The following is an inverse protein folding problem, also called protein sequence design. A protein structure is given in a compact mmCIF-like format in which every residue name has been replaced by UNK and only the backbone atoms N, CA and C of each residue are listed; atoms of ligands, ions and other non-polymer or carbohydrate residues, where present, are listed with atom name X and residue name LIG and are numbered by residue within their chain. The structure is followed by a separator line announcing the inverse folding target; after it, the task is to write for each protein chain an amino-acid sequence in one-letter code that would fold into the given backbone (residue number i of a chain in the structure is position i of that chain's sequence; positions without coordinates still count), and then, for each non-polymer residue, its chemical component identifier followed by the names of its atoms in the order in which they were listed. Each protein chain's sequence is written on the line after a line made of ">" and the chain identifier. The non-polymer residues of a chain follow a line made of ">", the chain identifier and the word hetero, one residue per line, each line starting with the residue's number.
data_IF_191311626568
#
_entry.id   IF_191311626568
#
_cell.length_a   1.000
_cell.length_b   1.000
_cell.length_c   1.000
_cell.angle_alpha   90.00
_cell.angle_beta   90.00
_cell.angle_gamma   90.00
#
_symmetry.space_group_name_H-M   'P 1'
#
loop_
_entity.id
_entity.type
_entity.pdbx_description
1 polymer ?
#
# COMPACT_ATOMS: atom_id res chain seq x y z
N UNK A 1 -3.00 6.08 8.34
CA UNK A 1 -3.47 5.54 6.71
C UNK A 1 -2.03 4.89 6.61
N UNK A 2 -1.01 5.38 6.46
CA UNK A 2 0.49 4.77 6.03
C UNK A 2 0.53 3.12 6.56
N UNK A 3 0.39 3.17 7.71
CA UNK A 3 0.58 2.23 8.78
C UNK A 3 -0.94 1.03 9.08
N UNK A 4 -1.84 1.61 8.78
CA UNK A 4 -2.90 0.78 8.74
C UNK A 4 -3.10 0.36 7.40
N UNK A 5 -2.57 1.07 6.47
CA UNK A 5 -2.93 0.33 5.23
C UNK A 5 -2.02 -0.50 4.94
N UNK A 6 -0.53 -0.33 5.47
CA UNK A 6 0.52 -1.52 5.71
C UNK A 6 0.15 -3.08 6.16
N UNK A 7 -0.78 -2.57 7.54
CA UNK A 7 -0.97 -3.84 8.29
C UNK A 7 -1.90 -4.65 7.54
N UNK A 8 -2.99 -3.87 6.77
CA UNK A 8 -4.03 -4.86 6.58
C UNK A 8 -3.42 -5.74 5.24
N UNK A 9 -2.47 -5.38 4.28
CA UNK A 9 -1.71 -6.17 2.96
C UNK A 9 -0.76 -6.33 3.41
N UNK A 10 -0.24 -6.48 4.93
CA UNK A 10 1.02 -7.78 5.26
C UNK A 10 1.32 -8.95 5.66
N UNK A 11 -0.24 -9.68 5.32
CA UNK A 11 -0.34 -10.95 5.66
C UNK A 11 -0.32 -11.76 4.49
N UNK A 12 -0.31 -11.25 3.10
CA UNK A 12 -0.13 -11.68 1.57
C UNK A 12 0.74 -12.50 1.25
N UNK A 13 0.53 -13.85 0.79
CA UNK A 13 1.79 -14.53 0.78
C UNK A 13 0.64 -15.33 -0.58
N UNK A 14 2.23 -15.65 -1.30
CA UNK A 14 1.89 -16.91 -2.70
C UNK A 14 2.63 -18.10 -2.42
N UNK A 15 1.31 -18.95 -2.78
CA UNK A 15 1.57 -20.24 -2.53
C UNK A 15 1.93 -20.99 -3.82
N UNK A 16 3.43 -22.12 -4.03
CA UNK A 16 3.09 -22.67 -5.08
C UNK A 16 2.94 -23.95 -4.96
N UNK A 17 1.98 -24.80 -5.75
CA UNK A 17 0.97 -25.81 -5.63
C UNK A 17 2.17 -26.62 -6.53
N UNK A 18 2.05 -28.12 -6.37
CA UNK A 18 2.38 -28.92 -7.18
C UNK A 18 1.52 -29.79 -8.54
N UNK A 19 1.68 -30.11 -9.01
CA UNK A 19 0.55 -31.23 -10.28
C UNK A 19 -0.20 -31.80 -9.55
N UNK A 20 -0.26 -32.37 -7.82
CA UNK A 20 -1.32 -33.25 -6.96
C UNK A 20 -1.74 -32.09 -5.74
N UNK A 21 -1.64 -30.73 -6.57
CA UNK A 21 -2.91 -29.67 -5.31
C UNK A 21 -1.94 -29.36 -3.92
N UNK A 22 -0.88 -29.95 -3.74
CA UNK A 22 0.03 -29.90 -2.57
C UNK A 22 1.26 -28.78 -2.72
N UNK A 23 0.79 -27.79 -1.50
CA UNK A 23 1.81 -26.60 -1.47
C UNK A 23 2.72 -26.66 -0.95
N UNK A 24 3.89 -27.03 -2.02
CA UNK A 24 5.47 -26.88 -1.79
C UNK A 24 6.11 -25.71 -1.26
N UNK A 25 5.63 -24.68 -1.40
CA UNK A 25 6.39 -23.44 -1.12
C UNK A 25 5.07 -22.33 -0.74
N UNK A 26 5.57 -21.52 0.28
CA UNK A 26 5.06 -20.18 0.18
C UNK A 26 5.91 -19.10 0.81
N UNK A 27 5.71 -18.37 -0.32
CA UNK A 27 6.76 -17.05 -0.06
C UNK A 27 5.83 -15.95 0.23
N UNK A 28 6.48 -15.09 1.24
CA UNK A 28 6.02 -14.11 1.87
C UNK A 28 5.81 -12.87 0.81
N UNK A 29 4.88 -12.06 0.45
CA UNK A 29 5.16 -10.82 -0.56
C UNK A 29 5.81 -9.31 0.75
N UNK A 30 6.97 -8.82 0.28
CA UNK A 30 7.35 -7.77 1.12
C UNK A 30 6.28 -6.13 0.53
N UNK A 31 5.68 -5.64 1.52
CA UNK A 31 4.92 -4.67 1.34
C UNK A 31 5.96 -3.34 1.90
N UNK A 32 6.09 -2.26 0.85
CA UNK A 32 6.90 -1.02 0.69
C UNK A 32 6.25 0.26 0.51
N UNK A 33 6.51 1.13 0.99
CA UNK A 33 5.65 2.50 0.93
C UNK A 33 6.79 3.70 0.39
N UNK A 34 6.00 4.36 -0.70
CA UNK A 34 6.89 5.41 -1.20
C UNK A 34 6.31 5.56 -3.13
N UNK A 35 6.83 6.55 -3.75
CA UNK A 35 6.21 6.85 -4.89
C UNK A 35 6.87 5.61 -5.95
N UNK A 36 5.52 5.51 -6.86
CA UNK A 36 5.81 4.64 -8.11
C UNK A 36 7.33 4.65 -8.71
N UNK A 37 7.36 5.92 -9.22
CA UNK A 37 8.90 5.79 -10.51
C UNK A 37 9.96 5.78 -9.32
N UNK A 38 10.20 6.07 -8.26
CA UNK A 38 11.42 5.30 -7.23
C UNK A 38 11.51 4.14 -7.35
N UNK A 39 10.22 3.30 -7.31
CA UNK A 39 10.58 2.04 -7.35
C UNK A 39 10.42 1.34 -8.24
N UNK A 40 10.03 2.08 -9.87
CA UNK A 40 10.33 1.70 -11.15
C UNK A 40 11.34 1.71 -11.53
N UNK A 41 12.20 3.17 -11.15
CA UNK A 41 13.65 3.20 -11.69
C UNK A 41 14.30 1.84 -11.02
N UNK A 42 13.98 1.61 -9.98
CA UNK A 42 14.93 0.42 -9.16
C UNK A 42 14.67 -0.84 -9.88
N UNK A 43 13.47 -1.42 -9.87
CA UNK A 43 13.35 -2.09 -10.89
C UNK A 43 13.62 -2.37 -12.55
N UNK A 44 13.95 -0.83 -13.34
CA UNK A 44 14.34 -1.38 -14.11
C UNK A 44 16.03 -1.14 -14.58
N UNK A 45 16.53 -0.76 -13.17
CA UNK A 45 17.67 -0.32 -13.54
C UNK A 45 18.56 -2.10 -13.80
N UNK A 46 19.51 -2.02 -14.94
CA UNK A 46 19.90 -3.11 -15.05
C UNK A 46 20.92 -3.79 -14.02
N UNK A 47 21.00 -5.12 -13.02
CA UNK A 47 21.02 -6.09 -12.35
C UNK A 47 22.90 -5.63 -12.45
N UNK A 48 23.28 -5.66 -14.08
CA UNK A 48 24.59 -5.92 -14.68
C UNK A 48 25.30 -4.77 -13.65
N UNK A 49 24.88 -3.53 -13.57
CA UNK A 49 25.35 -2.31 -13.94
C UNK A 49 25.54 -1.68 -12.43
N UNK A 50 24.56 -2.48 -11.48
CA UNK A 50 25.16 -2.17 -9.62
C UNK A 50 24.57 -3.67 -9.15
N UNK A 51 25.70 -4.83 -8.78
CA UNK A 51 24.82 -5.74 -8.57
C UNK A 51 24.66 -5.53 -6.52
N UNK A 52 24.80 -4.72 -5.84
CA UNK A 52 25.05 -4.59 -4.50
C UNK A 52 22.95 -4.80 -4.09
N UNK A 53 22.00 -4.90 -5.07
CA UNK A 53 20.86 -5.71 -4.18
C UNK A 53 20.24 -6.14 -5.27
N UNK A 54 20.25 -7.79 -5.32
CA UNK A 54 19.17 -8.57 -6.61
C UNK A 54 18.04 -8.36 -6.17
N UNK A 55 16.96 -7.52 -6.09
CA UNK A 55 15.95 -7.52 -6.20
C UNK A 55 14.78 -8.47 -6.52
N UNK A 56 14.46 -9.45 -5.24
CA UNK A 56 13.29 -10.39 -5.15
C UNK A 56 12.07 -10.37 -5.61
N UNK A 57 11.58 -11.23 -6.77
CA UNK A 57 10.00 -10.79 -6.99
C UNK A 57 9.38 -11.83 -6.14
N UNK A 58 8.27 -12.18 -6.21
CA UNK A 58 7.53 -11.12 -6.42
C UNK A 58 7.39 -9.84 -4.82
N UNK A 59 6.75 -8.95 -5.18
CA UNK A 59 6.85 -7.66 -4.40
C UNK A 59 5.85 -6.22 -4.26
N UNK A 60 5.29 -5.93 -3.46
CA UNK A 60 4.45 -4.97 -3.37
C UNK A 60 4.23 -3.42 -2.95
N UNK A 61 4.48 -2.25 -3.44
CA UNK A 61 4.49 -1.31 -3.43
C UNK A 61 3.21 -0.16 -3.46
N UNK A 62 3.09 0.41 -2.35
CA UNK A 62 1.83 1.51 -1.99
C UNK A 62 2.31 2.99 -2.04
N UNK A 63 1.66 3.69 -2.39
CA UNK A 63 1.76 5.14 -2.28
C UNK A 63 0.48 5.97 -1.94
N UNK A 64 0.28 7.22 -1.21
CA UNK A 64 -0.75 7.75 -0.78
C UNK A 64 -0.79 8.54 -2.31
N UNK A 65 -2.11 8.48 -3.41
CA UNK A 65 -1.84 9.77 -4.28
C UNK A 65 -2.51 11.17 -3.97
N UNK A 66 -3.50 10.98 -2.75
CA UNK A 66 -4.31 11.98 -2.76
C UNK A 66 -5.03 11.94 -1.06
N UNK A 67 -5.42 13.25 -0.67
CA UNK A 67 -6.25 13.18 0.88
C UNK A 67 -7.14 14.68 0.42
N UNK A 68 -8.65 13.81 0.02
CA UNK A 68 -9.18 15.20 0.02
C UNK A 68 -10.34 14.70 1.02
N UNK A 69 -11.12 15.76 1.54
CA UNK A 69 -12.08 16.38 2.57
C UNK A 69 -13.43 15.69 2.38
N UNK A 70 -14.06 15.15 3.37
CA UNK A 70 -15.28 14.18 2.76
C UNK A 70 -16.25 15.33 3.87
N UNK A 71 -17.04 16.03 3.28
CA UNK A 71 -17.83 16.88 3.57
C UNK A 71 -19.18 16.17 4.20
N UNK A 72 -19.21 14.89 3.87
CA UNK A 72 -20.28 14.42 4.84
C UNK A 72 -19.79 14.24 6.44
N UNK A 73 -18.90 13.88 6.33
CA UNK A 73 -17.94 13.53 7.39
C UNK A 73 -18.39 14.20 9.17
N UNK A 74 -18.39 15.72 8.25
CA UNK A 74 -18.73 16.44 9.76
C UNK A 74 -20.04 17.69 9.00
N UNK A 75 -21.03 17.05 9.87
CA UNK A 75 -22.05 18.39 10.10
C UNK A 75 -22.07 19.69 10.32
N UNK A 76 -22.40 20.09 9.08
CA UNK A 76 -21.90 21.89 9.22
C UNK A 76 -22.52 22.48 10.15
N UNK A 77 -21.35 23.19 10.39
CA UNK A 77 -22.13 24.05 11.87
C UNK A 77 -22.75 25.00 11.37
N UNK A 78 -23.01 25.52 10.08
CA UNK A 78 -23.53 26.95 9.49
C UNK A 78 -24.85 27.11 9.23
N UNK A 79 -25.75 26.85 10.79
CA UNK A 79 -26.92 26.86 10.48
C UNK A 79 -27.65 26.89 12.45
N UNK A 80 -26.46 27.14 12.93
CA UNK A 80 -26.93 27.48 14.26
C UNK A 80 -28.22 28.38 14.85
N UNK A 81 -29.40 28.11 14.18
CA UNK A 81 -30.40 29.35 14.91
C UNK A 81 -30.03 29.31 16.37
N UNK A 82 -29.08 30.71 16.87
CA UNK A 82 -29.47 30.28 18.51
C UNK A 82 -31.11 31.40 18.35
N UNK A 83 -31.51 31.33 19.76
CA UNK A 83 -32.79 31.51 20.21
C UNK A 83 -31.76 33.04 20.60
N UNK A 84 -32.71 34.21 19.76
CA UNK A 84 -32.35 35.55 20.36
C UNK A 84 -32.82 35.73 21.92
N UNK A 85 -32.08 35.76 23.18
CA UNK A 85 -32.60 35.78 24.32
C UNK A 85 -34.03 37.25 24.66
N UNK A 86 -35.12 36.41 25.30
CA UNK A 86 -35.96 37.54 26.11
C UNK A 86 -35.52 38.56 26.13
#
# INVERSE_FOLDING_TARGET
>A
MVVAFGSLFNTIEVRRTNSAGSVIETLKVPLAYGPKEKFLTRISADPNLNPGVALTVPRMGFELTALTYDGIRKLNTMGRNVAAGT
#
